data_IF_670301585843
#
_entry.id   IF_670301585843
#
_cell.length_a   1.000
_cell.length_b   1.000
_cell.length_c   1.000
_cell.angle_alpha   90.00
_cell.angle_beta   90.00
_cell.angle_gamma   90.00
#
_symmetry.space_group_name_H-M   'P 1'
#
loop_
_entity.id
_entity.type
_entity.pdbx_description
1 polymer ?
#
# COMPACT_ATOMS: atom_id res chain seq x y z
N UNK A 1 16.17 -8.58 14.38
CA UNK A 1 14.88 -9.32 14.84
C UNK A 1 14.98 -9.25 16.58
N UNK A 2 16.33 -9.90 17.06
CA UNK A 2 16.35 -9.54 18.38
C UNK A 2 16.52 -8.31 19.22
N UNK A 3 17.65 -7.71 18.31
CA UNK A 3 17.65 -6.07 18.21
C UNK A 3 16.44 -5.44 18.74
N UNK A 4 15.35 -5.95 17.88
CA UNK A 4 13.94 -4.75 17.59
C UNK A 4 13.43 -5.57 18.86
N UNK A 5 13.57 -6.87 19.37
CA UNK A 5 12.34 -6.86 20.70
C UNK A 5 13.30 -6.63 21.97
N UNK A 6 14.66 -6.61 21.82
CA UNK A 6 15.33 -6.24 22.97
C UNK A 6 14.97 -4.47 23.46
N UNK A 7 14.76 -3.87 22.07
CA UNK A 7 14.78 -2.29 22.21
C UNK A 7 13.14 -2.26 22.99
N UNK A 8 12.34 -2.96 22.77
CA UNK A 8 10.87 -2.55 22.77
C UNK A 8 10.62 -2.15 24.76
N UNK A 9 10.15 -1.14 24.39
CA UNK A 9 9.24 -0.48 25.53
C UNK A 9 8.20 -1.68 26.17
N UNK A 10 8.23 -1.67 27.91
CA UNK A 10 6.83 -2.56 28.00
C UNK A 10 4.85 -1.94 26.95
N UNK A 11 4.87 -0.83 27.28
CA UNK A 11 4.05 -0.65 26.62
C UNK A 11 3.95 0.05 25.03
N UNK A 12 5.20 -0.31 24.53
CA UNK A 12 5.01 -0.65 22.82
C UNK A 12 4.08 -1.80 22.05
N UNK A 13 3.47 -1.51 21.04
CA UNK A 13 2.85 -2.15 19.99
C UNK A 13 3.81 -2.59 19.34
N UNK A 14 4.28 -4.08 19.14
CA UNK A 14 5.06 -4.57 18.29
C UNK A 14 4.22 -5.92 17.48
N UNK A 15 4.69 -5.43 15.57
CA UNK A 15 4.27 -6.25 14.71
C UNK A 15 5.69 -6.07 14.09
N UNK A 16 5.43 -7.88 13.64
CA UNK A 16 6.29 -8.78 13.31
C UNK A 16 5.54 -9.34 12.12
N UNK A 17 6.07 -9.20 10.66
CA UNK A 17 5.36 -9.72 9.36
C UNK A 17 6.76 -10.58 9.02
N UNK A 18 6.56 -11.86 8.55
CA UNK A 18 7.08 -12.95 7.93
C UNK A 18 6.78 -12.96 6.83
N UNK A 19 7.38 -13.09 5.32
CA UNK A 19 7.10 -13.59 4.16
C UNK A 19 7.86 -14.79 3.54
N UNK A 20 7.77 -15.63 3.48
CA UNK A 20 8.67 -16.58 3.28
C UNK A 20 8.29 -17.91 3.55
N UNK A 21 8.57 -18.76 3.05
CA UNK A 21 8.57 -20.37 3.12
C UNK A 21 8.69 -21.30 4.34
N UNK A 22 7.43 -22.00 4.63
CA UNK A 22 7.25 -22.64 6.15
C UNK A 22 7.97 -23.93 6.04
N UNK A 23 9.13 -24.32 6.33
CA UNK A 23 9.90 -25.73 6.12
C UNK A 23 9.76 -26.83 7.39
N UNK A 24 9.34 -27.98 7.52
CA UNK A 24 9.42 -28.35 8.79
C UNK A 24 10.23 -29.34 8.75
N UNK A 25 11.06 -29.99 9.96
CA UNK A 25 11.87 -30.79 10.23
C UNK A 25 11.50 -32.31 10.46
N UNK A 26 12.39 -33.44 10.35
CA UNK A 26 11.78 -34.83 10.32
C UNK A 26 10.96 -35.07 11.98
N UNK A 27 11.43 -34.06 12.96
CA UNK A 27 10.58 -34.23 14.20
C UNK A 27 9.30 -32.87 13.93
N UNK A 28 8.95 -32.55 13.09
CA UNK A 28 7.72 -32.00 12.67
C UNK A 28 8.43 -30.00 13.00
N UNK A 29 9.44 -30.27 13.16
CA UNK A 29 9.50 -28.68 14.20
C UNK A 29 9.71 -27.54 12.60
N UNK A 30 8.78 -26.74 12.92
CA UNK A 30 8.64 -25.85 11.79
C UNK A 30 9.93 -24.83 11.99
N UNK A 31 10.59 -23.75 10.78
CA UNK A 31 11.56 -23.36 10.02
C UNK A 31 11.34 -22.54 9.63
N UNK A 32 11.43 -21.30 9.32
CA UNK A 32 11.48 -20.22 8.37
C UNK A 32 12.29 -20.13 7.02
N UNK A 33 12.22 -20.20 5.98
CA UNK A 33 13.35 -20.39 5.07
C UNK A 33 13.55 -19.19 4.60
N UNK A 34 15.41 -18.51 4.94
CA UNK A 34 15.95 -17.56 3.80
C UNK A 34 15.82 -17.65 2.73
N UNK A 35 16.40 -17.05 1.57
CA UNK A 35 17.42 -17.57 -0.15
C UNK A 35 18.59 -18.07 0.14
N UNK A 36 18.80 -18.49 0.96
CA UNK A 36 19.96 -19.71 0.97
C UNK A 36 19.63 -20.60 1.59
N UNK A 37 18.17 -20.78 2.03
CA UNK A 37 18.54 -21.74 3.29
C UNK A 37 18.18 -23.41 2.51
N UNK A 38 19.24 -24.51 2.83
CA UNK A 38 18.86 -25.55 2.31
C UNK A 38 18.31 -26.57 2.90
N UNK A 39 17.42 -27.46 2.07
CA UNK A 39 16.27 -28.19 2.72
C UNK A 39 16.46 -29.45 3.42
N UNK A 40 18.11 -29.76 3.30
CA UNK A 40 18.27 -31.04 4.34
C UNK A 40 19.17 -30.49 5.30
N UNK A 41 19.25 -29.22 5.86
CA UNK A 41 19.98 -28.52 6.43
C UNK A 41 19.19 -27.18 7.13
N UNK A 42 17.98 -27.52 7.38
CA UNK A 42 17.29 -26.67 8.43
C UNK A 42 17.75 -25.37 9.50
N UNK A 43 18.69 -26.84 10.32
CA UNK A 43 18.94 -26.26 11.72
C UNK A 43 20.10 -25.48 11.90
N UNK A 44 21.04 -25.27 10.57
CA UNK A 44 21.93 -24.52 10.37
C UNK A 44 22.16 -23.66 9.36
N UNK A 45 20.75 -23.75 8.32
CA UNK A 45 20.49 -22.52 7.26
C UNK A 45 19.17 -22.36 7.21
N UNK A 46 18.37 -22.25 7.98
CA UNK A 46 16.95 -21.65 8.25
C UNK A 46 16.62 -20.97 10.02
N UNK A 47 15.12 -20.32 10.36
CA UNK A 47 15.14 -19.81 11.51
C UNK A 47 14.34 -20.61 12.27
N UNK A 48 14.28 -21.08 13.35
CA UNK A 48 13.51 -22.20 13.55
C UNK A 48 12.84 -21.56 14.29
N UNK A 49 11.48 -21.13 13.99
CA UNK A 49 9.91 -20.94 14.86
C UNK A 49 9.79 -20.84 16.69
N UNK A 50 10.60 -21.93 16.90
CA UNK A 50 10.62 -22.02 18.27
C UNK A 50 11.77 -20.72 18.62
N UNK A 51 13.06 -20.55 17.82
CA UNK A 51 13.98 -19.10 18.52
C UNK A 51 13.06 -18.60 18.42
N UNK A 52 12.01 -17.59 17.48
CA UNK A 52 11.40 -16.48 17.49
C UNK A 52 10.55 -16.44 17.83
N UNK A 53 9.81 -17.68 18.58
CA UNK A 53 8.93 -18.10 20.23
C UNK A 53 9.70 -17.49 21.51
N UNK A 54 11.08 -18.20 21.80
CA UNK A 54 11.69 -17.65 22.92
C UNK A 54 11.76 -16.18 23.31
N UNK A 55 12.07 -15.62 21.80
CA UNK A 55 12.80 -14.30 21.73
C UNK A 55 11.39 -13.68 21.90
N UNK A 56 10.30 -13.76 21.93
CA UNK A 56 9.13 -12.90 21.60
C UNK A 56 8.57 -13.37 23.17
N UNK A 57 8.94 -14.16 23.76
CA UNK A 57 8.65 -14.10 25.25
C UNK A 57 9.43 -13.89 26.41
N UNK A 58 10.84 -13.72 26.09
CA UNK A 58 11.79 -12.67 26.46
C UNK A 58 11.38 -11.37 26.77
N UNK A 59 10.70 -11.08 25.67
CA UNK A 59 10.34 -9.11 25.34
C UNK A 59 9.48 -8.41 25.67
N UNK A 60 9.90 -7.83 26.58
CA UNK A 60 9.40 -6.77 27.45
C UNK A 60 7.95 -6.45 27.05
N UNK A 61 7.09 -6.15 25.93
CA UNK A 61 6.59 -5.77 25.05
C UNK A 61 4.95 -6.00 25.77
N UNK A 62 4.08 -5.91 26.50
CA UNK A 62 3.23 -6.28 26.82
C UNK A 62 2.10 -6.68 25.29
N UNK A 63 2.41 -6.06 24.29
CA UNK A 63 1.21 -6.27 22.90
C UNK A 63 2.27 -6.71 21.93
N UNK A 64 2.26 -7.77 21.12
CA UNK A 64 2.55 -8.40 20.21
C UNK A 64 1.73 -9.04 19.04
N UNK A 65 2.09 -8.32 17.72
CA UNK A 65 1.36 -9.18 16.51
C UNK A 65 2.18 -9.50 15.84
N UNK A 66 2.02 -11.11 15.53
CA UNK A 66 3.25 -11.32 14.76
C UNK A 66 1.89 -12.18 13.53
N UNK A 67 2.55 -11.46 12.27
CA UNK A 67 1.60 -11.87 10.71
C UNK A 67 2.59 -12.38 9.92
N UNK A 68 2.28 -14.35 10.16
CA UNK A 68 2.62 -15.47 9.12
C UNK A 68 2.10 -15.34 7.80
N UNK A 69 2.79 -15.04 6.54
CA UNK A 69 2.47 -14.87 5.44
C UNK A 69 3.54 -16.12 5.09
N UNK A 70 3.51 -17.12 5.64
CA UNK A 70 4.12 -18.69 5.11
C UNK A 70 3.30 -19.74 5.01
N UNK A 71 3.61 -20.36 3.46
CA UNK A 71 2.73 -21.79 3.53
C UNK A 71 3.75 -22.47 3.58
N UNK A 72 2.92 -23.51 5.27
CA UNK A 72 3.66 -24.34 5.77
C UNK A 72 3.56 -25.49 5.22
N UNK A 73 4.65 -25.89 4.12
CA UNK A 73 4.40 -27.34 3.15
C UNK A 73 5.57 -27.89 3.78
N UNK A 74 4.88 -29.00 4.51
CA UNK A 74 5.63 -30.33 4.70
C UNK A 74 6.96 -30.55 3.85
N UNK A 75 8.16 -30.72 4.25
CA UNK A 75 9.70 -31.23 3.54
C UNK A 75 9.82 -32.23 4.10
N UNK A 76 9.19 -33.36 3.67
CA UNK A 76 10.41 -34.98 3.56
C UNK A 76 10.19 -35.55 2.52
N UNK A 77 11.26 -35.28 1.55
CA UNK A 77 11.50 -36.76 1.10
C UNK A 77 10.65 -37.43 -0.53
N UNK A 78 11.02 -37.98 -0.75
CA UNK A 78 10.62 -38.19 -2.58
C UNK A 78 9.17 -39.41 -2.42
N UNK A 79 8.71 -39.29 -0.90
CA UNK A 79 7.82 -40.88 -1.17
C UNK A 79 6.75 -40.48 0.43
N UNK A 80 6.78 -39.14 1.14
CA UNK A 80 5.60 -39.41 2.00
C UNK A 80 4.34 -38.28 1.27
N UNK A 81 3.40 -38.80 1.89
CA UNK A 81 1.95 -37.75 1.67
C UNK A 81 2.27 -36.61 1.54
N UNK A 82 2.17 -35.30 1.41
CA UNK A 82 1.85 -34.48 1.81
C UNK A 82 0.69 -33.39 2.46
N UNK A 83 0.45 -33.31 3.58
CA UNK A 83 -0.56 -32.94 4.21
C UNK A 83 -0.24 -31.51 4.33
N UNK A 84 -0.82 -30.95 3.69
CA UNK A 84 -0.91 -29.10 4.11
C UNK A 84 -0.96 -29.05 5.47
N UNK A 85 -0.73 -28.07 6.40
CA UNK A 85 -0.79 -27.68 7.51
C UNK A 85 -2.35 -27.34 8.12
N UNK A 86 -2.96 -27.78 8.97
CA UNK A 86 -3.63 -27.73 9.91
C UNK A 86 -3.54 -26.41 10.91
N UNK A 87 -4.21 -25.69 11.21
CA UNK A 87 -3.65 -24.76 12.39
C UNK A 87 -3.21 -24.85 14.09
N UNK A 88 -3.85 -26.04 14.20
CA UNK A 88 -2.71 -26.90 15.31
C UNK A 88 -1.35 -26.68 15.38
N UNK A 89 -1.13 -27.13 13.97
CA UNK A 89 0.59 -27.19 14.60
C UNK A 89 1.50 -26.05 14.11
N UNK A 90 0.45 -24.35 14.07
CA UNK A 90 1.11 -22.78 14.18
C UNK A 90 1.09 -22.46 15.86
N UNK A 91 -0.25 -23.24 16.12
CA UNK A 91 -0.39 -22.67 17.72
C UNK A 91 0.38 -23.00 18.50
N UNK A 92 1.10 -24.54 18.41
CA UNK A 92 1.93 -25.29 18.95
C UNK A 92 3.35 -24.86 18.77
N UNK A 93 3.88 -23.97 17.84
CA UNK A 93 5.08 -23.31 17.54
C UNK A 93 5.31 -22.06 18.10
N UNK A 94 3.77 -21.02 18.37
CA UNK A 94 3.25 -19.85 18.74
C UNK A 94 2.86 -19.95 19.98
N UNK A 95 2.91 -20.58 21.35
CA UNK A 95 2.41 -20.78 22.40
C UNK A 95 2.10 -19.87 23.04
N UNK A 96 0.13 -19.29 23.17
CA UNK A 96 0.15 -18.21 23.97
C UNK A 96 0.33 -18.62 25.43
N UNK A 97 0.92 -17.03 26.08
CA UNK A 97 1.12 -17.51 27.42
C UNK A 97 0.05 -16.34 28.27
N UNK A 98 -0.47 -16.80 29.74
CA UNK A 98 -1.47 -15.73 30.30
C UNK A 98 -0.68 -14.52 30.59
N UNK A 99 -1.53 -13.55 30.57
CA UNK A 99 -0.85 -12.10 30.85
C UNK A 99 0.13 -11.29 29.95
N UNK A 100 0.05 -11.86 28.99
CA UNK A 100 0.75 -11.02 27.77
C UNK A 100 -0.59 -10.75 26.73
N UNK A 101 -0.91 -10.21 25.81
CA UNK A 101 -1.34 -9.34 24.44
C UNK A 101 -0.96 -10.16 23.43
N UNK A 102 -0.90 -11.19 23.00
CA UNK A 102 -0.37 -11.93 21.69
C UNK A 102 -0.95 -12.41 20.74
N UNK A 103 -1.50 -11.88 19.85
CA UNK A 103 -1.81 -12.11 18.53
C UNK A 103 -1.02 -12.74 17.50
N UNK A 104 -1.22 -13.85 16.83
CA UNK A 104 -1.13 -14.59 16.10
C UNK A 104 -2.23 -14.29 14.25
N UNK A 105 -1.78 -14.04 13.32
CA UNK A 105 -2.32 -14.17 12.48
C UNK A 105 -1.73 -14.76 11.15
N UNK A 106 -1.67 -15.73 10.55
CA UNK A 106 -1.40 -16.76 9.52
C UNK A 106 -2.26 -16.48 7.93
N UNK A 107 -1.90 -16.63 6.76
CA UNK A 107 -2.36 -16.75 5.92
C UNK A 107 -2.80 -17.89 5.27
N UNK A 108 -2.60 -19.40 6.32
CA UNK A 108 -2.84 -19.99 5.69
C UNK A 108 -3.17 -20.75 4.64
N UNK A 109 -2.46 -21.50 3.65
CA UNK A 109 -2.51 -22.11 2.37
C UNK A 109 -2.60 -23.50 2.70
N UNK A 110 -3.72 -24.03 1.58
CA UNK A 110 -3.62 -25.17 1.39
C UNK A 110 -2.49 -25.46 0.38
N UNK A 111 -1.53 -25.65 -0.16
CA UNK A 111 -0.46 -25.87 -0.66
C UNK A 111 0.26 -27.23 -0.74
N UNK A 112 -0.49 -28.46 -1.46
CA UNK A 112 0.44 -29.47 -2.04
C UNK A 112 1.94 -29.04 -2.93
N UNK A 113 2.59 -29.83 -2.83
CA UNK A 113 4.09 -29.24 -3.32
C UNK A 113 3.70 -30.06 -4.48
N UNK A 114 2.89 -29.67 -5.45
CA UNK A 114 2.41 -29.58 -6.97
C UNK A 114 3.41 -29.02 -7.73
N UNK A 115 4.25 -29.16 -8.36
CA UNK A 115 4.61 -28.89 -9.81
C UNK A 115 4.63 -27.50 -10.03
N UNK A 116 5.99 -26.60 -9.39
CA UNK A 116 6.29 -25.41 -10.26
C UNK A 116 8.06 -26.28 -10.95
N UNK A 117 7.78 -27.12 -11.53
CA UNK A 117 8.49 -27.06 -12.71
C UNK A 117 7.93 -26.12 -13.76
N UNK A 118 8.51 -25.36 -14.19
CA UNK A 118 9.17 -24.49 -15.33
C UNK A 118 8.10 -23.60 -15.89
N UNK A 119 7.70 -22.96 -14.85
CA UNK A 119 6.00 -21.16 -14.90
C UNK A 119 6.30 -20.23 -13.90
N UNK A 120 7.67 -20.28 -13.60
CA UNK A 120 8.12 -18.89 -12.77
C UNK A 120 8.82 -17.68 -13.81
N UNK A 121 8.20 -17.64 -14.69
CA UNK A 121 8.62 -17.09 -15.99
C UNK A 121 8.14 -16.52 -16.94
N UNK A 122 6.51 -15.96 -17.18
CA UNK A 122 5.99 -15.57 -18.27
C UNK A 122 5.71 -13.97 -17.98
N UNK A 123 6.14 -13.10 -16.67
CA UNK A 123 5.88 -11.69 -16.41
C UNK A 123 6.82 -10.65 -15.50
N UNK A 124 8.12 -11.84 -14.84
CA UNK A 124 9.41 -10.85 -14.42
C UNK A 124 8.48 -9.84 -13.65
N UNK A 125 7.66 -9.77 -13.08
CA UNK A 125 6.92 -8.88 -12.12
C UNK A 125 6.25 -10.21 -10.79
N UNK A 126 7.65 -9.99 -9.84
CA UNK A 126 7.13 -10.65 -8.33
C UNK A 126 5.67 -10.04 -8.25
N UNK A 127 4.67 -10.91 -7.87
CA UNK A 127 3.27 -10.42 -7.36
C UNK A 127 3.42 -10.75 -6.15
N UNK A 128 3.00 -9.47 -4.88
CA UNK A 128 2.81 -10.12 -3.56
C UNK A 128 1.60 -11.18 -3.17
N UNK A 129 2.06 -11.77 -2.25
CA UNK A 129 1.23 -12.83 -1.48
C UNK A 129 -0.47 -12.04 -1.77
N UNK A 130 -1.27 -12.74 -1.80
CA UNK A 130 -2.66 -12.04 -1.22
C UNK A 130 -2.68 -11.66 -0.25
N UNK A 131 -2.63 -12.12 0.95
CA UNK A 131 -2.36 -12.06 2.17
C UNK A 131 -1.75 -10.71 2.49
N UNK A 132 -0.69 -10.92 2.21
CA UNK A 132 0.22 -9.77 2.13
C UNK A 132 -0.03 -8.01 1.48
N UNK A 133 -0.93 -8.30 0.03
CA UNK A 133 -1.73 -7.34 -0.19
C UNK A 133 -2.60 -6.83 -0.03
N UNK A 134 -3.42 -7.80 1.00
CA UNK A 134 -4.78 -7.11 1.73
C UNK A 134 -4.35 -6.82 2.92
N UNK A 135 -3.21 -7.24 3.51
CA UNK A 135 -3.08 -6.18 4.74
C UNK A 135 -2.18 -4.90 4.36
N UNK A 136 -1.45 -4.77 3.39
CA UNK A 136 -1.21 -3.38 2.73
C UNK A 136 -1.96 -3.03 2.51
N UNK A 137 -2.92 -3.16 1.46
CA UNK A 137 -4.26 -2.40 1.03
C UNK A 137 -4.44 -1.97 2.23
N UNK A 138 -5.14 -2.89 3.46
CA UNK A 138 -6.71 -2.21 4.30
C UNK A 138 -5.73 -1.24 5.36
N UNK A 139 -4.77 -1.24 5.40
CA UNK A 139 -4.18 -0.32 6.12
C UNK A 139 -3.51 1.10 5.85
N UNK A 140 -3.15 0.77 4.01
CA UNK A 140 -2.95 1.87 3.56
C UNK A 140 -4.16 3.12 3.43
N UNK A 141 -5.39 2.05 3.07
CA UNK A 141 -6.72 3.13 2.47
C UNK A 141 -7.34 3.34 3.64
N UNK A 142 -7.35 2.38 4.52
CA UNK A 142 -8.10 2.41 5.76
C UNK A 142 -9.09 1.80 6.12
N UNK A 143 -9.69 1.02 4.94
CA UNK A 143 -10.77 -0.03 4.63
C UNK A 143 -10.69 -0.84 5.81
N UNK A 144 -10.12 -1.84 6.63
CA UNK A 144 -9.83 -2.26 7.60
C UNK A 144 -10.24 -1.80 8.95
N UNK A 145 -10.86 -0.39 8.95
CA UNK A 145 -11.69 -0.10 9.79
C UNK A 145 -13.02 -0.11 9.45
N UNK A 146 -13.24 -1.38 10.20
CA UNK A 146 -14.57 -1.81 10.17
C UNK A 146 -15.90 -1.19 10.88
N UNK A 147 -15.27 -0.56 11.98
CA UNK A 147 -16.25 0.02 12.61
C UNK A 147 -16.17 1.48 12.39
N UNK A 148 -15.52 2.20 11.83
CA UNK A 148 -15.19 3.62 11.27
C UNK A 148 -14.71 4.39 12.75
N UNK A 149 -14.18 4.41 14.04
CA UNK A 149 -13.94 4.74 14.45
C UNK A 149 -12.83 5.79 14.44
N UNK A 150 -11.75 5.28 13.12
CA UNK A 150 -10.34 5.88 12.87
C UNK A 150 -9.19 4.75 13.71
N UNK A 151 -9.67 3.73 13.81
CA UNK A 151 -8.49 2.89 14.21
C UNK A 151 -8.57 1.88 13.30
N UNK A 152 -7.88 1.04 13.09
CA UNK A 152 -7.76 0.04 12.28
C UNK A 152 -7.07 -1.25 13.72
N UNK A 153 -7.74 -2.12 14.88
CA UNK A 153 -7.17 -2.98 15.80
C UNK A 153 -7.10 -4.18 14.69
N UNK A 154 -6.55 -5.10 15.63
CA UNK A 154 -6.32 -6.30 14.96
C UNK A 154 -7.16 -7.39 14.57
N UNK A 155 -8.48 -7.49 15.49
CA UNK A 155 -9.39 -7.82 15.15
C UNK A 155 -10.28 -7.67 13.72
N UNK A 156 -10.13 -6.45 13.44
CA UNK A 156 -10.62 -5.39 12.38
C UNK A 156 -9.71 -5.53 10.93
N UNK A 157 -8.08 -5.67 11.24
CA UNK A 157 -7.51 -5.86 10.23
C UNK A 157 -7.27 -7.33 9.49
N UNK A 158 -7.97 -8.63 10.88
CA UNK A 158 -7.97 -9.76 10.39
C UNK A 158 -9.18 -10.35 9.83
N UNK A 159 -10.30 -9.77 10.04
CA UNK A 159 -11.44 -9.83 9.30
C UNK A 159 -11.34 -8.90 7.62
N UNK A 160 -11.05 -7.56 7.97
CA UNK A 160 -10.44 -7.52 6.67
C UNK A 160 -9.93 -8.46 5.80
N UNK A 161 -9.09 -8.79 6.20
CA UNK A 161 -7.97 -9.68 4.88
C UNK A 161 -8.23 -10.81 5.20
N UNK A 162 -8.85 -11.69 5.93
CA UNK A 162 -10.01 -12.84 5.89
C UNK A 162 -10.85 -12.81 4.69
N UNK A 163 -11.84 -11.58 4.76
CA UNK A 163 -13.05 -11.29 3.69
C UNK A 163 -12.37 -11.03 2.23
N UNK A 164 -11.26 -10.73 2.30
CA UNK A 164 -10.29 -10.23 0.83
C UNK A 164 -9.67 -11.27 0.45
N UNK A 165 -9.38 -12.68 1.23
CA UNK A 165 -8.44 -13.91 0.79
C UNK A 165 -9.36 -14.66 0.40
N UNK A 166 -10.23 -14.58 1.18
CA UNK A 166 -11.22 -16.18 0.90
C UNK A 166 -12.16 -15.33 -0.57
N UNK A 167 -12.26 -14.10 -0.86
CA UNK A 167 -13.38 -14.00 -1.78
C UNK A 167 -12.38 -14.02 -3.26
N UNK A 168 -11.26 -13.86 -3.05
CA UNK A 168 -9.96 -14.04 -4.11
C UNK A 168 -9.63 -15.64 -4.40
N UNK A 169 -9.72 -16.54 -3.92
CA UNK A 169 -9.42 -17.89 -3.84
C UNK A 169 -9.93 -18.28 -2.34
N UNK A 170 -10.20 -19.83 -3.36
CA UNK A 170 -10.86 -20.79 -1.70
C UNK A 170 -9.53 -21.64 -1.66
N UNK A 171 -8.32 -21.42 -1.87
CA UNK A 171 -7.19 -22.68 -1.62
C UNK A 171 -6.57 -21.80 0.04
N UNK A 172 -6.67 -20.75 0.15
CA UNK A 172 -5.75 -19.76 1.47
C UNK A 172 -7.32 -19.46 2.04
N UNK A 173 -7.28 -19.65 3.53
CA UNK A 173 -7.94 -19.36 4.61
C UNK A 173 -7.31 -18.78 5.79
N UNK A 174 -7.03 -17.27 6.01
CA UNK A 174 -6.41 -16.67 6.92
C UNK A 174 -6.97 -17.31 8.17
N UNK A 175 -6.12 -17.45 9.22
CA UNK A 175 -6.05 -17.68 10.69
C UNK A 175 -6.16 -16.67 12.05
N UNK A 176 -6.52 -16.70 12.82
CA UNK A 176 -6.21 -15.83 13.60
C UNK A 176 -5.75 -17.00 15.13
N UNK A 177 -5.10 -16.88 15.66
CA UNK A 177 -5.02 -17.43 17.23
C UNK A 177 -4.38 -16.28 18.37
N UNK A 178 -4.78 -16.28 19.44
CA UNK A 178 -4.79 -15.41 20.71
C UNK A 178 -5.65 -14.24 20.99
N UNK A 179 -5.75 -13.74 21.31
CA UNK A 179 -6.68 -12.67 21.68
C UNK A 179 -7.04 -12.38 23.24
N UNK A 180 -6.53 -11.50 24.13
CA UNK A 180 -6.40 -11.14 25.67
C UNK A 180 -7.96 -10.57 25.41
N UNK A 181 -8.49 -10.98 26.63
CA UNK A 181 -9.97 -10.23 27.46
C UNK A 181 -9.81 -8.50 27.68
N UNK A 182 -11.11 -8.08 26.47
CA UNK A 182 -10.58 -6.95 26.89
C UNK A 182 -10.06 -5.06 26.10
N UNK A 183 -8.75 -5.37 25.39
CA UNK A 183 -8.13 -4.45 24.79
C UNK A 183 -8.31 -4.84 23.23
N UNK A 184 -8.61 -4.63 22.45
CA UNK A 184 -8.22 -4.60 21.10
C UNK A 184 -7.17 -3.94 20.57
N UNK A 185 -6.00 -5.05 19.95
CA UNK A 185 -4.28 -3.96 19.45
C UNK A 185 -4.52 -3.27 18.24
N UNK A 186 -5.08 -1.85 18.71
CA UNK A 186 -4.42 -0.83 17.78
C UNK A 186 -3.28 -1.22 17.16
N UNK A 187 -3.27 -1.18 15.07
CA UNK A 187 -2.19 -1.51 14.51
C UNK A 187 -1.92 0.04 13.48
N UNK A 188 -3.15 0.52 13.37
CA UNK A 188 -2.96 1.45 12.85
C UNK A 188 -3.89 2.81 12.79
N UNK A 189 -3.36 4.13 12.56
CA UNK A 189 -5.08 4.86 12.43
C UNK A 189 -5.54 5.45 11.12
N UNK A 190 -6.87 4.93 11.04
CA UNK A 190 -7.24 5.65 9.38
C UNK A 190 -7.63 6.94 9.60
N UNK A 191 -6.54 7.83 8.39
CA UNK A 191 -6.52 8.94 8.31
C UNK A 191 -7.78 9.57 8.20
N UNK A 192 -8.27 10.82 8.57
CA UNK A 192 -9.37 11.81 8.96
C UNK A 192 -10.53 12.02 7.66
N UNK A 193 -9.26 11.89 6.55
CA UNK A 193 -10.20 11.76 5.15
C UNK A 193 -10.84 10.72 4.68
N UNK A 194 -10.42 9.43 5.38
CA UNK A 194 -11.44 8.54 4.76
C UNK A 194 -12.45 7.76 6.21
N UNK A 195 -12.92 8.91 6.84
CA UNK A 195 -13.94 8.89 7.87
C UNK A 195 -15.03 9.48 7.51
N UNK A 196 -14.88 10.59 6.94
CA UNK A 196 -16.03 11.33 6.35
C UNK A 196 -17.00 10.42 5.75
N UNK A 197 -18.43 10.27 6.54
CA UNK A 197 -19.37 10.03 6.06
C UNK A 197 -20.44 10.95 5.14
N UNK A 198 -20.89 10.62 3.93
CA UNK A 198 -21.59 11.78 3.59
C UNK A 198 -22.93 11.69 4.02
N UNK A 199 -22.97 12.68 4.22
CA UNK A 199 -24.99 13.36 5.03
C UNK A 199 -25.51 13.26 3.33
N UNK A 200 -26.27 12.69 3.41
CA UNK A 200 -27.50 12.86 2.29
C UNK A 200 -27.84 14.49 2.24
N UNK A 201 -28.25 15.43 1.09
CA UNK A 201 -28.31 16.54 1.04
C UNK A 201 -29.84 16.76 1.06
N UNK A 202 -30.65 17.81 1.84
CA UNK A 202 -31.87 17.60 1.49
C UNK A 202 -32.95 17.31 0.69
N UNK A 203 -33.97 15.98 1.08
CA UNK A 203 -34.74 15.47 -0.12
C UNK A 203 -35.10 16.15 -1.42
N UNK A 204 -35.53 17.32 -0.81
CA UNK A 204 -35.89 18.38 -1.78
C UNK A 204 -34.73 19.01 -3.24
N UNK A 205 -33.60 18.97 -2.23
CA UNK A 205 -32.76 19.48 -3.40
C UNK A 205 -32.02 18.02 -4.41
N UNK A 206 -32.27 16.79 -3.42
CA UNK A 206 -32.02 15.57 -4.44
C UNK A 206 -32.66 15.19 -5.19
N UNK A 207 -34.37 15.23 -5.22
CA UNK A 207 -35.19 15.29 -5.85
C UNK A 207 -35.06 16.05 -7.39
N UNK A 208 -34.78 17.30 -6.90
CA UNK A 208 -34.16 18.95 -8.45
C UNK A 208 -33.05 18.16 -9.42
N UNK A 209 -32.44 16.93 -8.43
CA UNK A 209 -30.91 16.70 -9.02
C UNK A 209 -31.12 15.64 -10.17
N UNK A 210 -32.08 15.14 -9.92
CA UNK A 210 -32.79 14.13 -10.52
C UNK A 210 -34.28 14.32 -11.92
N UNK A 211 -34.80 15.60 -11.34
CA UNK A 211 -35.80 15.88 -12.54
C UNK A 211 -35.40 15.71 -13.57
N UNK A 212 -36.55 15.44 -14.44
CA UNK A 212 -36.57 15.34 -15.92
C UNK A 212 -36.37 16.38 -16.93
N UNK A 213 -36.67 17.85 -16.01
CA UNK A 213 -36.12 19.57 -16.66
C UNK A 213 -34.65 19.11 -16.40
N UNK A 214 -33.94 19.37 -17.19
CA UNK A 214 -32.80 20.22 -17.34
C UNK A 214 -32.47 21.64 -16.65
N UNK A 215 -33.38 22.47 -16.73
CA UNK A 215 -33.34 23.10 -16.11
C UNK A 215 -33.05 23.89 -14.58
N UNK A 216 -34.22 22.35 -14.15
CA UNK A 216 -34.78 21.99 -12.29
C UNK A 216 -33.15 21.41 -12.09
N UNK A 217 -32.43 20.53 -12.88
CA UNK A 217 -31.27 19.88 -12.57
C UNK A 217 -30.29 21.06 -12.67
N UNK A 218 -29.67 22.00 -13.44
CA UNK A 218 -29.31 23.22 -13.41
C UNK A 218 -29.80 23.96 -12.07
N UNK A 219 -30.46 24.32 -11.64
CA UNK A 219 -30.69 25.22 -10.49
C UNK A 219 -30.30 23.91 -9.46
N UNK A 220 -30.60 22.97 -9.27
CA UNK A 220 -29.98 21.67 -8.42
C UNK A 220 -28.10 22.24 -8.25
N UNK A 221 -27.66 22.24 -9.44
CA UNK A 221 -26.07 21.78 -9.88
C UNK A 221 -25.48 23.13 -8.79
N UNK A 222 -26.20 24.45 -9.13
CA UNK A 222 -25.32 25.68 -7.76
C UNK A 222 -26.12 25.72 -6.42
N UNK A 223 -26.78 24.99 -6.31
CA UNK A 223 -27.27 25.13 -4.86
C UNK A 223 -26.28 23.90 -4.53
N UNK A 224 -25.89 22.48 -5.01
CA UNK A 224 -24.98 21.52 -4.54
C UNK A 224 -23.48 22.19 -4.17
N UNK A 225 -23.12 23.02 -5.51
CA UNK A 225 -21.88 23.90 -5.20
C UNK A 225 -21.68 24.38 -4.38
N UNK A 226 -22.63 25.26 -3.99
CA UNK A 226 -22.69 26.10 -2.41
C UNK A 226 -22.62 25.18 -1.40
N UNK A 227 -23.16 24.11 -1.41
CA UNK A 227 -23.16 22.93 0.14
C UNK A 227 -21.59 22.67 -0.07
N UNK A 228 -20.79 22.30 -1.56
CA UNK A 228 -19.32 21.73 -1.72
C UNK A 228 -18.43 22.31 -1.26
N UNK A 229 -18.30 23.86 -1.27
CA UNK A 229 -17.44 24.77 -0.67
C UNK A 229 -18.16 25.03 0.43
N UNK A 230 -18.81 24.92 1.43
CA UNK A 230 -19.15 24.91 2.91
C UNK A 230 -18.59 24.17 3.71
N UNK A 231 -18.63 24.94 4.88
CA UNK A 231 -17.86 24.53 6.30
C UNK A 231 -18.01 22.71 6.82
N UNK A 232 -19.32 22.79 6.50
CA UNK A 232 -20.26 21.29 6.83
C UNK A 232 -19.94 20.36 5.99
N UNK A 233 -18.48 19.65 6.63
CA UNK A 233 -17.61 18.41 5.32
C UNK A 233 -18.62 17.29 4.93
N UNK A 234 -19.94 16.60 5.94
CA UNK A 234 -20.39 15.76 5.66
C UNK A 234 -21.56 16.23 4.99
N UNK A 235 -21.88 17.11 4.57
CA UNK A 235 -23.21 17.60 3.54
C UNK A 235 -22.45 17.82 2.39
N UNK A 236 -21.05 18.51 2.28
CA UNK A 236 -20.08 18.80 1.97
C UNK A 236 -20.10 17.45 0.81
N UNK A 237 -19.39 16.52 1.54
CA UNK A 237 -19.07 15.33 0.71
C UNK A 237 -20.38 14.29 0.14
N UNK A 238 -21.56 14.72 1.05
CA UNK A 238 -23.05 14.64 -0.07
C UNK A 238 -23.21 15.00 -1.04
N UNK A 239 -22.98 16.48 -1.10
CA UNK A 239 -23.25 17.17 -2.52
C UNK A 239 -22.61 17.25 -3.80
N UNK A 240 -20.79 16.44 -3.38
CA UNK A 240 -19.89 15.79 -4.41
C UNK A 240 -20.52 14.74 -4.74
N UNK A 241 -20.88 13.96 -3.90
CA UNK A 241 -21.61 12.39 -4.24
C UNK A 241 -22.37 12.58 -5.94
N UNK A 242 -23.39 13.68 -5.75
CA UNK A 242 -24.62 14.44 -6.52
C UNK A 242 -23.82 14.63 -7.58
N UNK A 243 -23.00 15.73 -7.60
CA UNK A 243 -22.32 15.68 -8.51
C UNK A 243 -21.44 15.01 -9.02
N UNK A 244 -21.20 14.62 -8.98
CA UNK A 244 -20.30 13.42 -9.78
C UNK A 244 -21.30 12.24 -10.24
N UNK A 245 -22.06 11.97 -9.59
CA UNK A 245 -23.11 11.58 -10.61
C UNK A 245 -23.74 12.41 -12.26
N UNK A 246 -24.31 13.72 -11.41
CA UNK A 246 -24.49 14.60 -12.79
C UNK A 246 -23.52 15.04 -13.70
N UNK A 247 -21.70 14.83 -13.54
CA UNK A 247 -20.78 14.34 -14.26
C UNK A 247 -20.79 13.43 -15.75
N UNK A 248 -22.05 12.63 -15.74
CA UNK A 248 -22.50 11.72 -16.27
C UNK A 248 -23.71 12.42 -17.24
N UNK A 249 -24.46 13.39 -16.77
CA UNK A 249 -25.72 13.73 -17.05
C UNK A 249 -25.64 14.03 -18.92
N UNK A 250 -27.42 13.65 -19.18
CA UNK A 250 -27.80 13.68 -20.63
C UNK A 250 -27.53 15.50 -21.14
N UNK A 251 -28.25 15.99 -20.44
CA UNK A 251 -27.54 17.41 -20.60
C UNK A 251 -26.59 17.87 -20.47
N UNK A 252 -25.95 18.63 -22.01
CA UNK A 252 -24.20 19.19 -21.89
C UNK A 252 -24.14 20.02 -21.01
N UNK A 253 -25.35 20.80 -20.84
CA UNK A 253 -25.09 22.56 -19.91
C UNK A 253 -25.19 21.87 -18.73
N UNK A 254 -25.93 20.70 -18.09
CA UNK A 254 -25.80 20.34 -16.52
C UNK A 254 -24.61 19.87 -16.53
N UNK A 255 -24.02 18.61 -16.97
CA UNK A 255 -23.12 17.84 -16.83
C UNK A 255 -21.88 19.26 -17.07
N UNK A 256 -21.82 20.38 -17.93
CA UNK A 256 -20.40 21.03 -17.79
C UNK A 256 -20.59 22.10 -16.74
N UNK A 257 -21.12 22.23 -16.20
CA UNK A 257 -21.60 23.03 -14.67
C UNK A 257 -21.40 21.70 -13.65
N UNK A 258 -21.89 20.76 -13.44
CA UNK A 258 -21.47 19.67 -12.30
C UNK A 258 -19.73 19.23 -12.22
N UNK A 259 -18.73 19.36 -13.59
CA UNK A 259 -17.50 19.53 -13.90
C UNK A 259 -16.76 20.56 -13.19
N UNK A 260 -17.68 21.84 -13.97
CA UNK A 260 -16.64 23.00 -13.13
C UNK A 260 -17.18 23.09 -11.55
N UNK A 261 -17.92 22.69 -11.11
CA UNK A 261 -18.17 22.58 -9.79
C UNK A 261 -17.19 21.89 -8.83
N UNK A 262 -17.25 20.42 -9.91
CA UNK A 262 -16.39 19.31 -9.03
C UNK A 262 -14.69 20.10 -9.07
N UNK A 263 -14.65 21.04 -10.15
CA UNK A 263 -13.06 21.26 -10.41
C UNK A 263 -12.64 22.50 -9.63
N UNK A 264 -14.10 23.53 -9.19
CA UNK A 264 -13.45 24.36 -7.55
C UNK A 264 -13.14 23.89 -6.76
N UNK A 265 -13.37 22.76 -6.18
CA UNK A 265 -13.14 21.69 -5.10
C UNK A 265 -11.97 21.15 -4.98
N UNK A 266 -11.41 21.14 -6.56
CA UNK A 266 -9.95 20.05 -5.64
C UNK A 266 -9.16 20.67 -5.34
N UNK A 267 -8.07 20.01 -4.59
CA UNK A 267 -7.54 20.54 -3.63
C UNK A 267 -6.24 21.15 -4.74
N UNK A 268 -5.46 22.23 -4.59
CA UNK A 268 -4.67 22.61 -5.31
C UNK A 268 -3.01 23.21 -3.97
N UNK A 269 -2.12 22.74 -4.05
CA UNK A 269 -1.10 22.70 -3.78
C UNK A 269 -0.12 24.19 -4.30
N UNK A 270 -0.13 24.92 -3.58
CA UNK A 270 1.13 26.41 -3.36
C UNK A 270 2.23 26.50 -2.49
N UNK A 271 3.33 26.64 -3.35
CA UNK A 271 3.62 26.13 -4.45
C UNK A 271 3.25 24.68 -4.84
N UNK A 272 3.16 24.27 -6.65
CA UNK A 272 2.73 23.14 -6.83
C UNK A 272 4.41 22.52 -7.64
N UNK A 273 5.45 23.15 -7.25
CA UNK A 273 6.43 22.50 -7.23
C UNK A 273 8.04 23.05 -5.92
N UNK A 274 8.61 22.45 -5.43
CA UNK A 274 9.12 22.57 -4.34
C UNK A 274 10.48 22.28 -4.60
N UNK A 275 11.91 23.10 -4.61
CA UNK A 275 12.95 22.56 -5.26
C UNK A 275 13.87 22.44 -3.32
N UNK A 276 14.07 20.90 -3.05
CA UNK A 276 14.62 20.63 -1.64
C UNK A 276 16.13 21.04 -2.00
N UNK A 277 16.73 22.27 -2.12
CA UNK A 277 18.20 22.64 -2.49
C UNK A 277 19.15 22.37 -1.18
N UNK A 278 19.42 23.19 -0.49
CA UNK A 278 20.55 23.06 0.91
C UNK A 278 19.08 23.28 1.86
N UNK A 279 18.58 23.87 1.64
CA UNK A 279 17.47 23.93 2.75
C UNK A 279 16.70 22.03 3.04
N UNK A 280 16.73 21.98 4.32
CA UNK A 280 16.15 20.37 4.68
C UNK A 280 14.79 20.85 4.51
N UNK A 281 14.21 21.64 4.71
CA UNK A 281 12.35 21.93 5.28
C UNK A 281 11.52 23.27 3.85
N UNK A 282 10.62 22.77 3.64
CA UNK A 282 10.14 23.52 2.78
C UNK A 282 8.83 23.29 2.98
N UNK A 283 7.70 24.15 2.62
CA UNK A 283 6.56 24.47 3.15
C UNK A 283 5.43 24.92 1.53
N UNK A 284 4.35 23.54 1.37
CA UNK A 284 3.07 23.71 0.53
C UNK A 284 1.87 24.25 1.15
N UNK A 285 0.98 25.17 0.76
CA UNK A 285 -0.07 25.25 1.38
C UNK A 285 -0.64 24.45 0.50
N UNK A 286 -1.87 24.27 0.95
CA UNK A 286 -3.01 23.39 0.45
C UNK A 286 -4.09 24.20 0.44
N UNK A 287 -4.93 24.62 -0.48
CA UNK A 287 -5.70 25.71 -0.69
C UNK A 287 -7.35 24.87 -1.79
N UNK A 288 -8.12 25.16 -1.36
CA UNK A 288 -9.30 24.04 -1.94
C UNK A 288 -10.60 24.44 -1.23
N UNK A 289 -11.81 23.59 -1.54
CA UNK A 289 -12.74 23.67 -0.74
C UNK A 289 -12.71 23.17 0.81
N UNK A 290 -13.35 23.40 2.15
CA UNK A 290 -13.00 22.83 3.39
C UNK A 290 -13.00 20.94 3.31
N UNK A 291 -14.05 20.28 2.40
CA UNK A 291 -13.80 19.04 1.96
C UNK A 291 -12.28 18.56 1.61
N UNK A 292 -12.29 19.21 0.47
CA UNK A 292 -10.74 19.12 -0.54
C UNK A 292 -9.28 19.32 0.98
N UNK A 293 -9.47 19.61 1.75
CA UNK A 293 -8.74 20.45 3.01
C UNK A 293 -8.31 18.86 3.97
N UNK A 294 -9.49 18.28 3.73
CA UNK A 294 -8.95 16.88 4.55
C UNK A 294 -8.54 15.46 3.56
N UNK A 295 -7.04 15.33 3.68
CA UNK A 295 -6.09 14.63 2.99
C UNK A 295 -5.32 13.86 3.53
N UNK A 296 -5.26 12.36 2.82
CA UNK A 296 -3.57 12.23 3.49
C UNK A 296 -2.84 11.96 2.41
N UNK A 297 -1.65 12.31 3.43
CA UNK A 297 -0.43 12.40 2.11
C UNK A 297 0.39 11.14 2.56
N UNK A 298 0.83 10.54 1.32
CA UNK A 298 1.89 9.42 1.12
C UNK A 298 3.25 10.04 0.49
N UNK A 299 4.11 9.32 0.32
CA UNK A 299 5.72 9.64 -0.21
C UNK A 299 6.08 8.28 -0.84
N UNK A 300 6.02 7.78 -2.27
CA UNK A 300 6.82 7.32 -2.76
C UNK A 300 8.31 6.49 -2.49
N UNK A 301 8.87 8.02 -1.80
CA UNK A 301 10.43 7.70 -1.58
C UNK A 301 10.44 7.82 -0.30
N UNK A 302 11.94 7.02 0.36
CA UNK A 302 12.53 6.55 1.52
C UNK A 302 13.36 7.90 2.00
N UNK A 303 13.28 8.55 1.14
CA UNK A 303 14.28 10.12 1.66
C UNK A 303 13.87 11.01 2.18
N UNK A 304 12.27 11.18 2.22
CA UNK A 304 11.73 12.33 1.90
C UNK A 304 11.15 12.28 2.88
N UNK A 305 10.71 12.91 4.02
CA UNK A 305 9.46 13.13 4.91
C UNK A 305 9.22 13.87 4.71
N UNK A 306 7.41 13.64 4.78
CA UNK A 306 6.27 14.80 5.00
C UNK A 306 5.81 14.63 6.10
N UNK A 307 5.26 15.59 6.54
CA UNK A 307 4.24 15.77 7.92
C UNK A 307 3.17 17.22 7.15
N UNK A 308 1.96 17.06 8.07
CA UNK A 308 1.55 18.35 7.88
C UNK A 308 0.68 19.18 9.00
N UNK A 309 0.48 20.32 8.60
CA UNK A 309 0.05 21.21 10.14
C UNK A 309 -1.50 21.64 9.75
N UNK A 310 -2.84 21.28 9.42
CA UNK A 310 -3.75 21.80 9.27
C UNK A 310 -3.58 21.57 7.88
N UNK A 311 -3.34 23.27 7.04
CA UNK A 311 -3.51 22.96 5.37
C UNK A 311 -2.40 23.31 5.11
N UNK A 312 -1.01 23.41 5.80
CA UNK A 312 0.65 23.51 5.78
C UNK A 312 0.86 21.82 5.65
N UNK A 313 1.76 21.91 4.47
CA UNK A 313 2.71 20.58 4.65
C UNK A 313 4.21 20.60 4.08
N UNK A 314 4.90 20.47 5.43
CA UNK A 314 6.14 20.36 5.44
C UNK A 314 6.45 19.19 4.70
N UNK A 315 7.84 19.55 4.23
CA UNK A 315 8.80 18.34 3.14
C UNK A 315 10.44 18.39 4.10
N UNK A 316 10.90 17.15 4.56
CA UNK A 316 12.21 17.07 5.17
C UNK A 316 12.88 15.98 4.64
N UNK A 317 14.25 16.65 4.34
CA UNK A 317 15.15 15.52 3.18
C UNK A 317 15.84 14.33 4.39
N UNK A 318 15.64 13.33 4.59
CA UNK A 318 16.33 12.79 5.54
C UNK A 318 17.80 12.45 4.59
N UNK A 319 18.92 13.56 5.02
CA UNK A 319 20.49 12.35 5.11
C UNK A 319 21.38 14.38 4.40
N UNK A 320 22.43 13.84 5.26
CA UNK A 320 23.95 14.25 5.36
C UNK A 320 24.89 14.18 3.70
N UNK A 321 23.24 13.39 2.69
CA UNK A 321 23.92 13.00 1.77
C UNK A 321 23.52 14.32 0.18
N UNK A 322 22.53 15.36 0.73
CA UNK A 322 22.41 16.42 0.09
C UNK A 322 23.33 16.98 -0.36
N UNK A 323 24.43 17.29 0.58
CA UNK A 323 25.37 18.49 0.02
C UNK A 323 26.87 17.28 -1.09
N UNK A 324 26.88 15.83 -1.18
CA UNK A 324 27.32 15.30 -2.06
C UNK A 324 27.10 14.93 -3.49
N UNK A 325 25.28 14.80 -3.43
CA UNK A 325 24.87 14.58 -5.21
C UNK A 325 24.86 16.06 -5.61
N UNK A 326 24.39 17.32 -5.17
CA UNK A 326 23.97 18.94 -5.60
C UNK A 326 25.51 18.65 -5.82
N UNK A 327 26.60 18.69 -5.07
CA UNK A 327 28.02 19.21 -5.77
C UNK A 327 28.70 18.19 -6.91
N UNK A 328 28.32 17.07 -7.28
CA UNK A 328 28.20 16.72 -8.82
C UNK A 328 27.71 16.93 -10.06
N UNK A 329 26.68 17.53 -9.82
CA UNK A 329 25.43 18.56 -10.81
C UNK A 329 26.30 19.51 -11.13
N UNK A 330 26.42 20.59 -10.38
CA UNK A 330 26.85 22.08 -9.71
C UNK A 330 28.81 21.57 -10.42
N UNK A 331 29.04 20.64 -10.65
CA UNK A 331 30.26 21.49 -11.09
C UNK A 331 30.24 20.80 -12.62
N UNK A 332 29.16 19.95 -13.19
CA UNK A 332 29.32 19.60 -14.50
C UNK A 332 28.57 20.95 -15.45
N UNK A 333 28.06 21.98 -14.51
CA UNK A 333 27.59 23.48 -15.08
C UNK A 333 28.73 24.66 -14.96
N UNK A 334 29.80 24.24 -14.59
CA UNK A 334 31.13 25.93 -14.27
C UNK A 334 31.97 24.53 -14.99
N UNK A 335 31.98 24.42 -15.88
CA UNK A 335 33.65 24.40 -16.91
C UNK A 335 33.18 23.75 -18.36
N UNK A 336 32.93 24.70 -19.03
CA UNK A 336 33.38 24.88 -20.92
C UNK A 336 32.85 26.32 -21.46
N UNK A 337 33.38 27.71 -21.35
CA UNK A 337 33.62 27.95 -22.42
C UNK A 337 34.42 27.47 -23.92
N UNK A 338 33.78 27.56 -24.80
CA UNK A 338 34.49 27.30 -26.07
C UNK A 338 34.74 28.57 -26.70
N UNK A 339 36.08 29.01 -26.46
CA UNK A 339 37.35 30.32 -27.45
C UNK A 339 36.92 29.56 -28.35
N UNK A 340 36.59 30.73 -29.26
CA UNK A 340 36.31 31.30 -30.88
C UNK A 340 37.19 30.57 -31.66
N UNK A 341 37.22 29.97 -32.93
CA UNK A 341 37.94 30.05 -34.34
C UNK A 341 37.63 28.91 -34.74
N UNK A 342 37.10 28.49 -36.03
CA UNK A 342 37.72 29.58 -37.44
C UNK A 342 37.83 29.01 -38.81
N UNK A 343 36.90 28.66 -39.46
CA UNK A 343 37.15 28.03 -40.71
C UNK A 343 37.00 26.35 -40.96
N UNK A 344 36.43 25.83 -42.00
CA UNK A 344 36.17 26.61 -43.27
C UNK A 344 35.56 25.18 -44.46
N UNK A 345 35.05 25.33 -45.16
CA UNK A 345 34.89 24.60 -46.20
C UNK A 345 34.45 22.99 -45.94
N UNK A 346 33.58 21.78 -47.18
CA UNK A 346 32.99 22.22 -47.86
C UNK A 346 31.69 21.09 -48.35
N UNK A 347 30.85 21.51 -49.33
CA UNK A 347 29.96 20.69 -49.80
C UNK A 347 29.87 19.39 -50.34
N UNK A 348 29.55 18.38 -50.10
CA UNK A 348 28.54 17.62 -51.10
C UNK A 348 27.43 17.58 -51.13
N UNK A 349 26.15 17.40 -52.16
CA UNK A 349 25.02 16.84 -52.53
C UNK A 349 24.93 15.47 -52.89
N UNK A 350 23.53 14.84 -52.71
CA UNK A 350 23.51 13.53 -53.89
C UNK A 350 23.17 12.22 -53.66
N UNK A 351 21.97 12.22 -53.57
CA UNK A 351 21.18 11.04 -54.11
C UNK A 351 21.29 9.30 -54.15
N UNK A 352 20.56 8.71 -53.98
CA UNK A 352 19.98 7.95 -54.72
C UNK A 352 19.74 6.18 -54.57
N UNK A 353 18.73 5.75 -54.20
CA UNK A 353 18.23 4.37 -54.79
C UNK A 353 19.41 3.17 -53.61
N UNK A 354 18.53 2.27 -53.65
CA UNK A 354 17.23 1.46 -54.38
C UNK A 354 17.10 -0.32 -54.25
N UNK A 355 16.35 -0.61 -54.05
CA UNK A 355 16.46 -2.80 -54.13
C UNK A 355 17.18 -2.54 -53.01
N UNK A 356 16.74 -3.67 -52.63
CA UNK A 356 15.63 -4.85 -52.65
C UNK A 356 15.80 -6.26 -52.65
N UNK A 357 14.77 -7.00 -51.70
CA UNK A 357 14.78 -8.99 -51.80
C UNK A 357 15.37 -9.21 -50.61
N UNK A 358 15.13 -10.25 -49.83
CA UNK A 358 13.65 -11.11 -50.02
C UNK A 358 13.85 -12.29 -49.98
N UNK A 359 12.90 -12.93 -48.82
CA UNK A 359 12.59 -14.72 -48.69
C UNK A 359 13.91 -14.99 -48.12
N UNK A 360 14.04 -16.59 -47.33
CA UNK A 360 12.32 -17.48 -47.11
C UNK A 360 12.60 -18.01 -46.12
N UNK A 361 11.60 -18.61 -45.77
CA UNK A 361 11.20 -19.87 -44.32
C UNK A 361 12.14 -20.93 -45.46
N UNK A 362 12.34 -21.78 -44.19
CA UNK A 362 12.46 -23.26 -43.69
C UNK A 362 12.08 -23.70 -42.09
N UNK A 363 11.32 -24.67 -42.38
CA UNK A 363 10.85 -25.30 -41.40
C UNK A 363 11.63 -27.00 -41.68
N UNK A 364 11.97 -27.32 -40.14
CA UNK A 364 11.82 -29.00 -39.68
C UNK A 364 13.35 -29.52 -40.32
N UNK A 365 13.92 -29.80 -39.14
CA UNK A 365 13.84 -30.89 -38.45
C UNK A 365 14.09 -30.78 -36.73
#
# INVERSE_FOLDING_TARGET
MADFLANAGRDDVLLLHFSCHGLKNATGALFLAGTDTVPNRLSSTAVAARFIDDELAECRASHVALLLDCCFGGAFGKDSVFRATDDVDVEQSFPLRPGRSRVVITASSATQYAFEGEDLSESGRLRPSLFTEAVVEGLRTGDADLNGDGAVDLDELYKYVYARVVTATAHQTPHQSGGGHGASLIVARTPMARRIAATDVPETLAAQAKDLDPAVRMAAVGQLRTLLVGDDVELAAGALALLQAMSSDDSMTVRAAALDSLAVAQLRPVPTVVELGEQTEQVVALTGAPLARIFHMTTETRWLRVSSSGAAVFFEGRSRRLSRRLRRVARRLHGDQPARSGRGAGWCAGRRGGCGRGRRSRRRT
#
